data_IF_892313500907
#
_entry.id   IF_892313500907
#
_cell.length_a   1.000
_cell.length_b   1.000
_cell.length_c   1.000
_cell.angle_alpha   90.00
_cell.angle_beta   90.00
_cell.angle_gamma   90.00
#
_symmetry.space_group_name_H-M   'P 1'
#
loop_
_entity.id
_entity.type
_entity.pdbx_description
1 polymer ?
#
# COMPACT_ATOMS: atom_id res chain seq x y z
N UNK A 1 4.49 -32.33 -8.33
CA UNK A 1 2.89 -32.26 -7.90
C UNK A 1 2.11 -32.80 -8.55
N UNK A 2 1.23 -33.20 -7.24
CA UNK A 2 -0.22 -34.16 -8.29
C UNK A 2 -0.96 -33.28 -8.32
N UNK A 3 -2.21 -34.12 -9.29
CA UNK A 3 -3.29 -32.79 -9.47
C UNK A 3 -4.22 -32.13 -8.93
N UNK A 4 -4.51 -33.30 -7.59
CA UNK A 4 -5.21 -32.75 -6.18
C UNK A 4 -4.46 -31.39 -5.84
N UNK A 5 -3.56 -31.74 -5.62
CA UNK A 5 -2.70 -30.26 -4.98
C UNK A 5 -2.65 -29.24 -5.57
N UNK A 6 -2.56 -29.02 -7.02
CA UNK A 6 -2.33 -27.96 -7.52
C UNK A 6 -3.93 -26.96 -7.79
N UNK A 7 -5.16 -28.30 -7.87
CA UNK A 7 -6.31 -28.11 -7.72
C UNK A 7 -6.80 -27.26 -6.19
N UNK A 8 -6.25 -27.60 -4.98
CA UNK A 8 -6.35 -27.21 -3.83
C UNK A 8 -5.25 -25.86 -3.58
N UNK A 9 -4.78 -26.54 -4.10
CA UNK A 9 -3.58 -24.66 -3.84
C UNK A 9 -4.39 -23.20 -4.55
N UNK A 10 -5.04 -23.23 -5.42
CA UNK A 10 -5.85 -22.89 -6.70
C UNK A 10 -6.88 -22.41 -6.10
N UNK A 11 -7.51 -23.44 -5.23
CA UNK A 11 -9.15 -22.50 -4.37
C UNK A 11 -8.48 -21.99 -2.98
N UNK A 12 -7.41 -22.24 -2.52
CA UNK A 12 -6.87 -21.34 -1.28
C UNK A 12 -5.98 -20.19 -1.89
N UNK A 13 -5.77 -20.01 -3.14
CA UNK A 13 -5.23 -18.53 -3.22
C UNK A 13 -6.40 -17.52 -3.85
N UNK A 14 -7.44 -18.25 -4.33
CA UNK A 14 -8.94 -17.61 -4.81
C UNK A 14 -9.29 -17.16 -3.56
N UNK A 15 -9.14 -18.22 -2.68
CA UNK A 15 -9.34 -18.02 -0.79
C UNK A 15 -8.90 -16.14 -0.38
N UNK A 16 -7.39 -16.43 -0.83
CA UNK A 16 -6.86 -15.08 -0.15
C UNK A 16 -6.96 -14.28 -0.87
N UNK A 17 -7.00 -14.26 -2.07
CA UNK A 17 -7.63 -13.17 -3.07
C UNK A 17 -8.22 -12.19 -2.36
N UNK A 18 -9.78 -13.18 -2.29
CA UNK A 18 -10.51 -12.56 -1.77
C UNK A 18 -10.61 -12.31 -0.38
N UNK A 19 -10.02 -12.54 0.23
CA UNK A 19 -9.63 -12.21 1.71
C UNK A 19 -9.06 -10.87 1.68
N UNK A 20 -7.88 -10.71 0.60
CA UNK A 20 -7.61 -9.61 0.65
C UNK A 20 -7.45 -8.34 -0.15
N UNK A 21 -8.39 -7.37 -0.33
CA UNK A 21 -8.71 -6.15 -1.32
C UNK A 21 -7.77 -5.99 -2.00
N UNK A 22 -6.40 -6.06 -1.93
CA UNK A 22 -4.86 -5.39 -2.66
C UNK A 22 -4.09 -6.69 -2.41
N UNK A 23 -3.14 -6.36 -3.92
CA UNK A 23 -2.39 -7.46 -4.01
C UNK A 23 -1.30 -6.76 -4.39
N UNK A 24 0.18 -6.91 -4.72
CA UNK A 24 1.23 -6.74 -5.37
C UNK A 24 2.13 -8.12 -6.09
N UNK A 25 2.53 -7.94 -7.39
CA UNK A 25 3.06 -8.62 -8.29
C UNK A 25 4.49 -8.18 -7.94
N UNK A 26 5.42 -8.92 -7.37
CA UNK A 26 6.97 -8.71 -7.36
C UNK A 26 7.95 -9.04 -8.23
N UNK A 27 8.81 -8.94 -8.80
CA UNK A 27 9.93 -9.88 -9.31
C UNK A 27 11.14 -9.73 -7.75
N UNK A 28 11.42 -11.24 -7.90
CA UNK A 28 12.18 -11.56 -6.76
C UNK A 28 13.42 -11.94 -6.92
N UNK A 29 13.78 -12.60 -8.57
CA UNK A 29 14.85 -13.13 -9.34
C UNK A 29 16.08 -12.37 -9.01
N UNK A 30 16.10 -11.43 -8.64
CA UNK A 30 17.66 -10.81 -8.37
C UNK A 30 18.42 -11.04 -7.28
N UNK A 31 17.06 -11.02 -5.91
CA UNK A 31 17.18 -11.41 -4.49
C UNK A 31 17.90 -12.42 -4.17
N UNK A 32 19.17 -12.42 -3.17
CA UNK A 32 19.89 -13.47 -2.36
C UNK A 32 19.04 -14.27 -1.38
N UNK A 33 19.34 -15.05 -0.50
CA UNK A 33 18.34 -15.64 0.28
C UNK A 33 18.47 -14.66 1.46
N UNK A 34 19.06 -14.01 2.23
CA UNK A 34 19.65 -13.37 3.08
C UNK A 34 18.69 -11.78 2.89
N UNK A 35 18.89 -11.14 1.27
CA UNK A 35 17.38 -10.22 1.53
C UNK A 35 16.04 -11.06 0.88
N UNK A 36 15.77 -11.85 0.61
CA UNK A 36 14.60 -12.46 0.65
C UNK A 36 14.07 -12.42 2.32
N UNK A 37 14.93 -13.57 3.02
CA UNK A 37 14.76 -13.14 4.72
C UNK A 37 14.14 -12.19 4.97
N UNK A 38 15.06 -10.66 4.94
CA UNK A 38 14.99 -9.54 5.57
C UNK A 38 13.30 -9.25 4.76
N UNK A 39 13.15 -9.32 3.38
CA UNK A 39 11.75 -8.65 2.84
C UNK A 39 10.44 -9.17 3.45
N UNK A 40 10.62 -10.39 3.85
CA UNK A 40 9.71 -11.59 4.53
C UNK A 40 9.65 -10.74 6.16
N UNK A 41 10.49 -10.49 6.41
CA UNK A 41 10.60 -9.86 8.03
C UNK A 41 9.62 -8.33 8.01
N UNK A 42 10.09 -7.84 6.80
CA UNK A 42 9.77 -6.32 6.80
C UNK A 42 7.96 -6.64 6.27
N UNK A 43 8.15 -7.65 5.63
CA UNK A 43 6.13 -7.62 5.37
C UNK A 43 5.62 -7.71 6.08
N UNK A 44 6.10 -8.73 7.28
CA UNK A 44 5.40 -9.51 8.49
C UNK A 44 5.23 -8.18 9.45
N UNK A 45 6.26 -7.21 9.58
CA UNK A 45 6.04 -6.47 10.43
C UNK A 45 5.02 -5.11 9.79
N UNK A 46 4.78 -4.90 8.57
CA UNK A 46 3.74 -4.39 7.73
C UNK A 46 2.41 -4.99 8.14
N UNK A 47 2.05 -6.38 8.42
CA UNK A 47 1.22 -7.00 8.44
C UNK A 47 0.51 -7.20 6.74
N UNK A 48 1.75 -7.52 5.96
CA UNK A 48 1.26 -7.94 4.66
C UNK A 48 2.03 -9.61 4.27
N UNK A 49 1.39 -10.07 3.81
CA UNK A 49 1.38 -11.50 3.23
C UNK A 49 2.17 -12.07 2.21
N UNK A 50 3.68 -12.53 2.23
CA UNK A 50 4.20 -12.57 1.25
C UNK A 50 4.02 -13.65 1.24
N UNK A 51 3.69 -14.58 -0.26
CA UNK A 51 3.31 -16.14 -1.01
C UNK A 51 4.53 -15.84 -2.01
N UNK A 52 5.41 -17.00 -2.45
CA UNK A 52 5.72 -17.07 -3.62
C UNK A 52 5.21 -18.38 -4.16
N UNK A 53 4.43 -18.01 -5.43
CA UNK A 53 3.66 -18.89 -6.27
C UNK A 53 4.53 -19.28 -7.72
N UNK A 54 3.54 -20.25 -8.52
CA UNK A 54 3.82 -20.50 -9.39
C UNK A 54 2.86 -19.96 -10.29
N UNK A 55 3.39 -18.63 -11.61
CA UNK A 55 2.53 -18.33 -12.36
C UNK A 55 1.42 -18.89 -12.54
N UNK A 56 1.59 -19.59 -13.46
CA UNK A 56 0.36 -20.72 -14.14
C UNK A 56 -0.57 -20.89 -12.92
N UNK A 57 -0.29 -21.02 -11.80
CA UNK A 57 -1.23 -21.54 -10.84
C UNK A 57 -2.03 -19.94 -10.60
N UNK A 58 -1.44 -18.94 -9.86
CA UNK A 58 -1.85 -17.62 -10.28
C UNK A 58 -3.19 -17.03 -11.00
N UNK A 59 -2.65 -17.50 -12.42
CA UNK A 59 -3.21 -17.17 -13.39
C UNK A 59 -4.29 -18.13 -13.22
N UNK A 60 -4.83 -19.48 -12.75
CA UNK A 60 -6.13 -19.97 -12.87
C UNK A 60 -6.71 -19.53 -11.51
N UNK A 61 -5.98 -19.27 -11.04
CA UNK A 61 -6.50 -18.81 -9.98
C UNK A 61 -7.13 -17.41 -9.84
N UNK A 62 -7.10 -16.53 -10.54
CA UNK A 62 -7.55 -15.54 -10.95
C UNK A 62 -8.37 -15.42 -12.07
N UNK A 63 -8.43 -16.23 -12.55
CA UNK A 63 -9.36 -16.95 -13.58
C UNK A 63 -10.67 -17.01 -13.08
N UNK A 64 -10.79 -17.76 -11.82
CA UNK A 64 -11.77 -18.85 -10.79
C UNK A 64 -12.05 -17.42 -10.36
N UNK A 65 -11.98 -16.45 -10.27
CA UNK A 65 -12.86 -15.23 -9.70
C UNK A 65 -13.11 -14.44 -10.88
N UNK A 66 -14.60 -14.42 -10.93
CA UNK A 66 -15.42 -13.39 -11.98
C UNK A 66 -16.04 -12.37 -11.45
N UNK A 67 -15.01 -12.12 -10.93
CA UNK A 67 -15.96 -10.69 -9.94
C UNK A 67 -14.93 -9.18 -10.58
N UNK A 68 -13.63 -9.76 -10.85
CA UNK A 68 -13.30 -8.50 -11.56
C UNK A 68 -12.10 -8.90 -12.78
N UNK A 69 -12.10 -8.34 -13.90
CA UNK A 69 -11.22 -8.54 -14.66
C UNK A 69 -9.63 -8.89 -15.04
N UNK A 70 -9.12 -9.31 -14.43
CA UNK A 70 -7.99 -9.30 -14.08
C UNK A 70 -6.81 -9.85 -15.98
N UNK A 71 -7.23 -9.76 -16.45
CA UNK A 71 -6.51 -10.04 -18.01
C UNK A 71 -5.30 -9.26 -18.04
N UNK A 72 -5.60 -7.66 -17.75
CA UNK A 72 -4.35 -7.17 -17.95
C UNK A 72 -2.45 -7.53 -17.33
N UNK A 73 -3.17 -8.17 -15.87
CA UNK A 73 -2.06 -8.72 -15.38
C UNK A 73 -1.56 -10.10 -15.72
N UNK A 74 -1.55 -10.15 -16.31
CA UNK A 74 -1.50 -11.83 -17.30
C UNK A 74 -0.05 -11.59 -17.82
N UNK A 75 -0.03 -10.19 -18.62
CA UNK A 75 1.43 -10.18 -19.43
C UNK A 75 2.01 -9.85 -18.48
N UNK A 76 1.98 -9.53 -17.22
CA UNK A 76 3.19 -9.33 -16.20
C UNK A 76 3.87 -10.28 -15.44
N UNK A 77 3.03 -11.79 -15.45
CA UNK A 77 3.47 -13.19 -15.13
C UNK A 77 4.38 -13.56 -15.94
N UNK A 78 5.31 -13.10 -16.27
CA UNK A 78 6.72 -13.57 -16.66
C UNK A 78 7.85 -13.73 -15.74
N UNK A 79 8.65 -14.80 -15.48
CA UNK A 79 9.89 -14.91 -14.47
C UNK A 79 9.29 -15.63 -13.15
N UNK A 80 10.06 -15.19 -12.35
CA UNK A 80 9.50 -16.00 -10.57
C UNK A 80 8.79 -14.94 -10.21
N UNK A 81 7.99 -14.97 -9.54
CA UNK A 81 6.68 -13.71 -8.81
C UNK A 81 6.37 -14.12 -7.33
N UNK A 82 6.73 -13.06 -6.43
CA UNK A 82 5.81 -13.23 -5.34
C UNK A 82 4.84 -12.13 -5.06
N UNK A 83 3.59 -12.62 -4.45
CA UNK A 83 2.52 -11.85 -4.61
C UNK A 83 2.65 -11.37 -2.88
N UNK A 84 2.24 -10.10 -2.64
CA UNK A 84 2.09 -9.20 -1.51
C UNK A 84 1.02 -9.02 -1.19
N UNK A 85 0.44 -9.42 -0.32
CA UNK A 85 -1.06 -9.37 0.18
C UNK A 85 -1.40 -8.32 1.14
N UNK A 86 -2.23 -7.18 1.09
CA UNK A 86 -1.98 -6.48 2.31
C UNK A 86 -3.83 -5.91 2.66
N UNK A 87 -4.59 -5.40 3.75
CA UNK A 87 -5.27 -4.95 3.71
C UNK A 87 -5.40 -3.50 3.19
N UNK A 88 -4.51 -2.82 3.61
CA UNK A 88 -3.96 -1.07 2.90
C UNK A 88 -3.39 -1.21 1.86
N UNK A 89 -3.76 -0.17 0.89
CA UNK A 89 -3.55 -0.33 -0.68
C UNK A 89 -2.21 0.42 -0.83
N UNK A 90 -1.51 1.17 0.20
CA UNK A 90 -0.27 1.58 0.07
C UNK A 90 1.07 1.05 1.19
N UNK A 91 0.82 0.17 1.80
CA UNK A 91 1.49 -0.29 2.83
C UNK A 91 3.08 -1.59 1.64
N UNK A 92 2.36 -2.01 0.82
CA UNK A 92 3.56 -2.79 0.44
C UNK A 92 3.97 -1.58 -0.82
N UNK A 93 3.60 -1.14 -1.57
CA UNK A 93 3.94 -0.12 -2.20
C UNK A 93 5.19 1.20 -1.61
N UNK A 94 4.87 1.35 -0.21
CA UNK A 94 5.96 2.11 0.59
C UNK A 94 7.11 1.03 1.15
N UNK A 95 6.73 0.08 1.41
CA UNK A 95 7.67 -0.99 1.97
C UNK A 95 8.97 -0.95 0.59
N UNK A 96 8.13 -1.22 -0.63
CA UNK A 96 8.79 -1.35 -1.95
C UNK A 96 9.89 -0.21 -1.83
N UNK A 97 9.62 1.15 -1.75
CA UNK A 97 9.86 2.11 -1.99
C UNK A 97 11.46 2.61 -1.17
N UNK A 98 11.57 1.50 0.10
CA UNK A 98 12.49 1.68 0.57
C UNK A 98 13.78 0.40 0.22
N UNK A 99 13.52 0.28 -0.91
CA UNK A 99 14.67 -0.63 -1.34
C UNK A 99 14.85 0.26 -2.74
N UNK A 100 16.40 0.71 -2.70
CA UNK A 100 16.93 1.53 -3.20
C UNK A 100 17.41 0.78 -4.49
N UNK A 101 17.77 0.11 -4.01
CA UNK A 101 18.33 -1.16 -5.47
C UNK A 101 17.58 -1.43 -6.55
N UNK A 102 16.42 -1.16 -6.71
CA UNK A 102 15.42 -2.01 -7.50
C UNK A 102 14.92 -2.66 -7.61
N UNK A 103 15.20 -3.55 -6.34
CA UNK A 103 15.24 -5.18 -6.21
C UNK A 103 14.32 -5.26 -4.73
N UNK A 104 13.40 -5.45 -4.37
CA UNK A 104 12.75 -6.44 -5.62
C UNK A 104 11.64 -5.33 -6.57
N UNK A 105 11.62 -5.57 -7.87
CA UNK A 105 10.65 -4.77 -8.51
C UNK A 105 9.27 -4.57 -8.36
N UNK A 106 8.44 -4.16 -9.13
CA UNK A 106 6.98 -4.26 -9.04
C UNK A 106 6.51 -4.84 -10.29
N UNK A 107 5.89 -6.00 -10.60
CA UNK A 107 5.69 -5.99 -12.15
C UNK A 107 3.95 -5.39 -12.84
N UNK A 108 3.22 -5.37 -11.38
CA UNK A 108 1.96 -5.41 -11.33
C UNK A 108 1.26 -4.94 -10.15
N UNK A 109 0.45 -4.18 -9.87
CA UNK A 109 -0.35 -4.54 -8.47
C UNK A 109 -1.99 -4.15 -8.85
N UNK A 110 -2.89 -4.97 -8.00
CA UNK A 110 -4.48 -4.66 -8.21
C UNK A 110 -4.32 -3.70 -6.75
N UNK A 111 -4.94 -2.65 -6.68
CA UNK A 111 -5.26 -2.06 -5.45
C UNK A 111 -6.49 -0.91 -5.56
N UNK A 112 -7.65 -0.77 -4.73
CA UNK A 112 -8.60 -0.03 -4.98
C UNK A 112 -9.42 0.20 -6.34
N UNK A 113 -9.68 -1.13 -6.44
CA UNK A 113 -10.69 -1.62 -8.08
C UNK A 113 -9.76 -1.13 -9.12
N UNK A 114 -8.54 -1.08 -8.79
CA UNK A 114 -7.47 -0.61 -10.15
C UNK A 114 -6.32 -1.43 -10.36
N UNK A 115 -5.69 -1.73 -11.74
CA UNK A 115 -5.23 -2.67 -12.04
C UNK A 115 -3.65 -1.40 -12.45
N UNK A 116 -2.65 -1.92 -11.99
CA UNK A 116 -1.13 -0.73 -12.26
C UNK A 116 -0.49 -1.44 -12.64
N UNK A 117 0.12 -1.54 -14.05
CA UNK A 117 0.96 -2.30 -14.59
C UNK A 117 2.57 -1.93 -14.77
N UNK A 118 3.70 -2.08 -14.10
CA UNK A 118 5.07 -1.13 -14.57
C UNK A 118 5.32 -0.62 -13.09
N UNK A 119 6.71 -0.88 -13.11
CA UNK A 119 7.32 0.06 -12.06
C UNK A 119 7.08 1.06 -11.61
N UNK A 120 6.60 2.13 -12.86
CA UNK A 120 6.78 3.44 -13.05
C UNK A 120 5.64 3.83 -11.93
N UNK A 121 4.56 2.85 -11.78
CA UNK A 121 3.02 3.11 -11.01
C UNK A 121 3.84 3.03 -9.56
N UNK A 122 4.91 2.46 -8.96
CA UNK A 122 5.11 2.29 -7.69
C UNK A 122 4.87 3.60 -6.87
N UNK A 123 4.69 4.72 -7.52
CA UNK A 123 5.51 6.41 -7.06
C UNK A 123 3.46 6.80 -6.26
N UNK A 124 2.68 6.03 -7.49
CA UNK A 124 1.27 6.33 -7.58
C UNK A 124 0.59 5.54 -6.63
N UNK A 125 1.59 4.76 -6.48
CA UNK A 125 0.65 3.71 -5.38
C UNK A 125 0.78 3.59 -4.07
N UNK A 126 2.36 4.30 -3.57
CA UNK A 126 2.88 4.50 -2.60
C UNK A 126 2.21 6.06 -1.56
N UNK A 127 1.52 6.78 -3.21
CA UNK A 127 0.66 8.27 -2.62
C UNK A 127 -0.81 7.81 -2.70
N UNK A 128 -1.28 6.55 -2.75
CA UNK A 128 -2.90 6.25 -2.49
C UNK A 128 -3.33 6.51 -1.24
N UNK A 129 -4.14 7.09 -1.03
CA UNK A 129 -4.81 7.15 0.18
C UNK A 129 -6.03 5.99 0.40
N UNK A 130 -5.87 5.70 1.82
CA UNK A 130 -6.82 4.70 2.10
C UNK A 130 -8.15 5.25 2.16
N UNK A 131 -9.49 4.50 2.13
CA UNK A 131 -10.65 5.13 2.69
C UNK A 131 -10.74 6.00 3.32
N UNK A 132 -10.39 5.70 4.83
CA UNK A 132 -10.13 6.51 6.23
C UNK A 132 -9.73 7.45 5.90
N UNK A 133 -8.12 7.34 5.19
CA UNK A 133 -7.58 9.06 5.31
C UNK A 133 -8.44 9.63 4.11
N UNK A 134 -9.00 9.05 3.14
CA UNK A 134 -9.50 10.02 2.49
C UNK A 134 -10.83 10.95 3.07
N UNK A 135 -12.00 9.77 3.75
CA UNK A 135 -13.11 10.38 4.78
C UNK A 135 -12.23 11.36 5.51
N UNK A 136 -10.94 11.41 6.33
CA UNK A 136 -10.49 12.10 7.18
C UNK A 136 -9.69 13.43 6.78
N UNK A 137 -9.94 13.60 5.55
CA UNK A 137 -9.20 14.84 4.53
C UNK A 137 -10.40 15.31 4.62
N UNK A 138 -11.35 15.11 3.90
CA UNK A 138 -12.49 15.81 3.77
C UNK A 138 -13.10 16.26 5.15
N UNK A 139 -13.52 15.35 6.15
CA UNK A 139 -13.85 16.21 7.56
C UNK A 139 -12.82 17.30 7.82
N UNK A 140 -11.80 17.12 7.63
CA UNK A 140 -10.04 18.22 7.96
C UNK A 140 -10.67 19.37 7.12
N UNK A 141 -11.02 19.15 6.04
CA UNK A 141 -11.66 20.41 4.95
C UNK A 141 -12.99 20.77 5.31
N UNK A 142 -14.13 20.39 5.72
CA UNK A 142 -15.16 20.56 6.38
C UNK A 142 -14.91 21.84 7.37
N UNK A 143 -14.01 20.99 8.06
CA UNK A 143 -13.68 22.27 9.22
C UNK A 143 -13.21 23.25 9.18
N UNK A 144 -12.02 23.23 8.24
CA UNK A 144 -10.92 24.19 8.53
C UNK A 144 -11.38 25.55 8.25
N UNK A 145 -12.52 25.68 7.93
CA UNK A 145 -12.97 27.61 7.93
C UNK A 145 -13.32 27.64 9.44
N UNK A 146 -13.82 26.51 9.79
CA UNK A 146 -14.27 27.14 11.36
C UNK A 146 -13.56 26.97 11.91
N UNK A 147 -12.04 26.26 11.78
CA UNK A 147 -10.92 26.15 12.88
C UNK A 147 -10.32 27.59 12.22
N UNK A 148 -10.31 28.02 11.00
CA UNK A 148 -9.43 29.22 10.56
C UNK A 148 -10.13 30.68 11.40
N UNK A 149 -10.97 30.14 11.30
CA UNK A 149 -12.13 31.80 11.97
C UNK A 149 -11.80 31.73 13.46
N UNK A 150 -11.90 30.62 14.26
CA UNK A 150 -11.37 30.42 15.62
C UNK A 150 -10.27 31.08 16.20
N UNK A 151 -9.37 30.58 15.33
CA UNK A 151 -7.80 30.67 15.33
C UNK A 151 -7.20 31.95 14.89
N UNK A 152 -8.24 33.00 14.10
CA UNK A 152 -8.16 34.76 13.57
C UNK A 152 -8.50 34.87 14.73
N UNK A 153 -9.76 34.41 15.43
CA UNK A 153 -10.43 35.46 16.62
C UNK A 153 -9.61 35.08 17.99
N UNK A 154 -8.39 34.31 18.35
CA UNK A 154 -7.09 33.76 19.35
C UNK A 154 -6.22 34.46 19.20
N UNK A 155 -5.55 34.80 17.81
CA UNK A 155 -4.68 35.01 17.55
C UNK A 155 -4.41 36.96 17.90
N UNK A 156 -5.66 37.57 17.56
CA UNK A 156 -5.67 39.21 18.24
C UNK A 156 -5.27 38.91 19.70
N UNK A 157 -6.05 38.21 20.50
CA UNK A 157 -5.97 38.01 22.19
C UNK A 157 -4.63 37.53 22.18
N UNK A 158 -3.80 36.21 21.89
CA UNK A 158 -2.71 36.05 22.29
C UNK A 158 -1.41 37.10 21.19
N UNK A 159 -1.91 37.87 20.56
CA UNK A 159 -0.71 38.55 20.49
C UNK A 159 -0.78 39.74 20.69
N UNK A 160 -1.58 40.32 22.10
CA UNK A 160 -2.23 41.00 23.11
C UNK A 160 -1.45 41.09 24.24
N UNK A 161 -1.66 39.35 24.49
CA UNK A 161 -0.84 38.35 25.92
C UNK A 161 0.62 38.16 25.59
N UNK A 162 0.93 38.41 25.07
CA UNK A 162 2.46 38.41 24.03
C UNK A 162 2.78 39.67 24.35
N UNK A 163 2.32 40.22 23.65
CA UNK A 163 2.75 41.97 24.09
C UNK A 163 2.89 42.71 25.40
N UNK A 164 1.93 42.16 26.36
CA UNK A 164 1.86 42.29 27.10
C UNK A 164 2.55 41.75 28.60
N UNK A 165 3.15 40.64 28.16
CA UNK A 165 4.05 39.80 29.22
C UNK A 165 5.73 40.24 28.78
N UNK A 166 5.92 40.50 27.29
CA UNK A 166 7.02 41.21 27.35
C UNK A 166 7.22 42.40 27.53
N UNK A 167 5.86 43.15 27.88
CA UNK A 167 6.49 44.58 28.40
C UNK A 167 6.51 44.31 29.78
N UNK A 168 5.92 43.52 30.47
CA UNK A 168 5.95 43.05 32.05
C UNK A 168 7.40 42.59 32.07
N UNK A 169 7.77 41.62 31.54
CA UNK A 169 9.68 41.44 31.45
C UNK A 169 10.37 42.24 31.06
N UNK A 170 10.37 43.62 30.72
CA UNK A 170 11.57 44.58 30.36
C UNK A 170 11.01 45.62 31.14
N UNK A 171 10.11 45.35 32.33
CA UNK A 171 9.96 46.64 33.26
C UNK A 171 10.44 46.59 34.71
N UNK A 172 11.21 44.85 34.96
CA UNK A 172 11.77 44.36 35.61
C UNK A 172 13.31 44.50 35.55
#
# INVERSE_FOLDING_TARGET
>A
MRKEDKGAIISQLAEVVKQYGHFYLVDTTAMNAGATSELRRKCFKADIKMVVVKNSLLEKALMTIEDVDYSPLFGSLKGTTAVLFSEVANAPAKLLKEYKDGVPSLKAAYAEEGIYVGADQLEALANIKSKNEVIADIVALLQSPAKNVISALQSGGNTIHGVLKTLGERAE
#
